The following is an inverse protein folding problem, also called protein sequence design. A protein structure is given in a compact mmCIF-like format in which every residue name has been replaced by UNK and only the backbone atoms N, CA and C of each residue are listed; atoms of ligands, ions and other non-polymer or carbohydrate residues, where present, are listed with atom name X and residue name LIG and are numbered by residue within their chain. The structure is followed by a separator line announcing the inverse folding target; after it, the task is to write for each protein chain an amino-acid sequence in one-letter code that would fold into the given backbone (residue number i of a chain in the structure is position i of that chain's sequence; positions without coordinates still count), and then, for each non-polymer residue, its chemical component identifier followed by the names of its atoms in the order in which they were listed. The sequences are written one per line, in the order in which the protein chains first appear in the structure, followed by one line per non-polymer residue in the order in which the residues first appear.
data_IF_616875264112
#
_entry.id   IF_616875264112
#
_cell.length_a   1.000
_cell.length_b   1.000
_cell.length_c   1.000
_cell.angle_alpha   90.00
_cell.angle_beta   90.00
_cell.angle_gamma   90.00
#
_symmetry.space_group_name_H-M   'P 1'
#
loop_
_entity.id
_entity.type
_entity.pdbx_description
1 polymer ?
#
# COMPACT_ATOMS: atom_id res chain seq x y z
N UNK A 1 -29.55 10.60 -56.93
CA UNK A 1 -29.01 10.30 -55.76
C UNK A 1 -28.41 11.31 -55.11
N UNK A 2 -28.60 11.94 -53.40
CA UNK A 2 -27.94 13.09 -53.37
C UNK A 2 -26.88 12.37 -52.01
N UNK A 3 -25.78 12.70 -52.32
CA UNK A 3 -24.75 11.86 -50.97
C UNK A 3 -25.30 13.00 -50.38
N UNK A 4 -25.54 12.38 -48.65
CA UNK A 4 -25.93 13.16 -47.87
C UNK A 4 -24.32 13.30 -46.70
N UNK A 5 -23.41 14.24 -46.74
CA UNK A 5 -22.95 14.65 -46.09
C UNK A 5 -22.85 13.90 -44.67
N UNK A 6 -21.56 13.98 -43.82
CA UNK A 6 -21.84 13.69 -42.44
C UNK A 6 -21.36 14.61 -41.82
N UNK A 7 -22.60 14.72 -40.66
CA UNK A 7 -22.51 16.18 -39.93
C UNK A 7 -21.36 16.16 -39.14
N UNK A 8 -20.77 17.56 -39.27
CA UNK A 8 -19.42 18.29 -38.72
C UNK A 8 -20.23 17.76 -37.20
N UNK A 9 -19.41 17.11 -35.68
CA UNK A 9 -19.45 16.73 -34.98
C UNK A 9 -19.19 18.93 -34.26
N UNK A 10 -20.25 19.67 -33.97
CA UNK A 10 -20.08 20.88 -33.42
C UNK A 10 -19.10 21.10 -32.12
N UNK A 11 -17.67 21.28 -31.91
CA UNK A 11 -17.13 21.37 -30.56
C UNK A 11 -17.76 22.17 -29.88
N UNK A 12 -17.85 21.55 -28.50
CA UNK A 12 -18.35 21.81 -27.51
C UNK A 12 -17.74 22.91 -27.23
N UNK A 13 -18.06 24.49 -27.34
CA UNK A 13 -17.72 26.22 -27.17
C UNK A 13 -16.94 25.74 -25.64
N UNK A 14 -15.25 26.33 -25.59
CA UNK A 14 -14.81 26.28 -23.91
C UNK A 14 -15.53 27.02 -23.33
N UNK A 15 -16.56 25.98 -21.84
CA UNK A 15 -17.14 26.93 -21.31
C UNK A 15 -16.03 27.70 -20.29
N UNK A 16 -16.74 29.17 -19.96
CA UNK A 16 -16.25 30.23 -18.95
C UNK A 16 -15.49 29.23 -17.67
N UNK A 17 -14.07 30.03 -17.34
CA UNK A 17 -13.69 29.01 -16.27
C UNK A 17 -14.80 29.35 -15.17
N UNK A 18 -15.37 28.63 -14.39
CA UNK A 18 -15.99 28.71 -12.99
C UNK A 18 -15.16 28.86 -11.37
N UNK A 19 -15.57 29.46 -10.81
CA UNK A 19 -15.41 29.77 -9.51
C UNK A 19 -15.80 28.85 -8.55
N UNK A 20 -14.78 27.93 -7.69
CA UNK A 20 -15.46 26.70 -6.58
C UNK A 20 -14.63 27.22 -5.91
N UNK A 21 -15.26 26.52 -5.09
CA UNK A 21 -14.81 26.07 -3.27
C UNK A 21 -14.89 24.67 -2.89
N UNK A 22 -13.40 24.45 -2.62
CA UNK A 22 -12.84 23.02 -2.40
C UNK A 22 -13.72 22.76 -0.61
N UNK A 23 -14.40 21.16 -0.89
CA UNK A 23 -14.87 20.82 0.42
C UNK A 23 -14.16 19.60 1.41
N UNK A 24 -13.62 19.21 0.55
CA UNK A 24 -13.13 17.94 0.97
C UNK A 24 -12.20 17.43 -0.02
N UNK A 25 -11.31 16.56 0.09
CA UNK A 25 -10.77 15.12 -0.86
C UNK A 25 -10.95 13.87 -0.86
N UNK A 26 -11.15 13.59 -2.18
CA UNK A 26 -11.30 12.22 -2.44
C UNK A 26 -10.48 11.51 -2.68
N UNK A 27 -10.53 9.39 -2.33
CA UNK A 27 -10.20 9.27 -2.69
C UNK A 27 -9.56 8.74 -4.20
N UNK A 28 -8.08 9.17 -4.80
CA UNK A 28 -7.72 9.26 -6.08
C UNK A 28 -7.14 10.38 -5.86
N UNK A 29 -6.80 11.33 -4.18
CA UNK A 29 -6.20 12.27 -4.38
C UNK A 29 -6.66 13.87 -4.88
N UNK A 30 -8.08 14.05 -6.03
CA UNK A 30 -8.50 15.39 -6.15
C UNK A 30 -9.09 15.77 -5.22
N UNK A 31 -9.48 17.13 -4.93
CA UNK A 31 -10.09 17.60 -3.87
C UNK A 31 -11.89 17.69 -4.79
N UNK A 32 -12.53 17.37 -3.90
CA UNK A 32 -14.50 17.63 -3.79
C UNK A 32 -14.74 19.11 -4.34
N UNK A 33 -15.15 19.64 -5.02
CA UNK A 33 -16.12 20.92 -4.71
C UNK A 33 -17.44 20.82 -5.50
N UNK A 34 -18.48 21.98 -5.35
CA UNK A 34 -19.51 21.48 -6.16
C UNK A 34 -19.42 23.34 -7.21
N UNK A 35 -20.19 22.60 -8.48
CA UNK A 35 -20.60 24.26 -9.22
C UNK A 35 -21.74 24.64 -8.83
N UNK A 36 -22.57 25.13 -9.05
CA UNK A 36 -23.53 26.53 -8.80
C UNK A 36 -25.07 25.37 -9.53
N UNK A 37 -24.82 24.27 -10.16
CA UNK A 37 -25.96 23.18 -10.02
C UNK A 37 -25.81 22.21 -9.30
N UNK A 38 -24.85 22.51 -8.47
CA UNK A 38 -24.65 21.47 -7.06
C UNK A 38 -23.84 19.86 -7.55
N UNK A 39 -23.45 19.99 -8.96
CA UNK A 39 -22.78 18.86 -9.98
C UNK A 39 -21.72 18.24 -8.46
N UNK A 40 -21.09 17.78 -8.59
CA UNK A 40 -19.52 17.46 -8.03
C UNK A 40 -18.77 17.97 -9.46
N UNK A 41 -17.74 18.54 -8.73
CA UNK A 41 -16.41 18.83 -9.47
C UNK A 41 -14.58 17.94 -8.47
N UNK A 42 -14.32 17.41 -9.28
CA UNK A 42 -13.12 17.13 -9.14
C UNK A 42 -11.92 17.80 -9.76
N UNK A 43 -10.89 18.68 -8.60
CA UNK A 43 -9.88 19.50 -8.88
C UNK A 43 -8.87 19.24 -8.31
N UNK A 44 -7.54 18.67 -8.76
CA UNK A 44 -6.55 18.34 -8.58
C UNK A 44 -5.81 19.86 -7.83
N UNK A 45 -5.15 19.25 -6.44
CA UNK A 45 -3.81 20.60 -6.23
C UNK A 45 -4.94 21.55 -5.45
N UNK A 46 -6.28 21.04 -4.89
CA UNK A 46 -6.78 22.36 -4.29
C UNK A 46 -6.72 21.41 -2.59
N UNK A 47 -6.76 22.32 -1.78
CA UNK A 47 -6.99 22.13 -0.12
C UNK A 47 -8.13 21.79 0.12
N UNK A 48 -8.68 21.52 0.91
CA UNK A 48 -10.01 21.85 1.63
C UNK A 48 -9.92 23.43 2.09
N UNK A 49 -11.07 24.05 1.56
CA UNK A 49 -11.29 25.65 1.77
C UNK A 49 -10.79 26.92 0.87
N UNK A 50 -10.04 25.78 0.12
CA UNK A 50 -9.66 26.75 -1.51
C UNK A 50 -10.75 27.26 -1.89
N UNK A 51 -10.40 28.62 -2.62
CA UNK A 51 -11.38 28.95 -3.86
C UNK A 51 -10.69 29.42 -4.82
N UNK A 52 -10.96 29.07 -6.27
CA UNK A 52 -9.88 28.92 -7.23
C UNK A 52 -11.35 29.11 -8.63
N UNK A 53 -10.59 29.67 -9.16
CA UNK A 53 -11.09 29.61 -10.71
C UNK A 53 -10.32 28.72 -11.23
N UNK A 54 -11.48 27.60 -12.16
CA UNK A 54 -11.24 26.42 -12.62
C UNK A 54 -11.64 26.41 -13.98
N UNK A 55 -11.33 25.34 -15.29
CA UNK A 55 -11.42 25.24 -16.14
C UNK A 55 -12.20 24.21 -16.03
N UNK A 56 -13.22 23.48 -16.61
CA UNK A 56 -13.77 22.25 -16.68
C UNK A 56 -13.32 21.85 -18.08
N UNK A 57 -12.66 20.48 -17.93
CA UNK A 57 -11.77 19.30 -18.59
C UNK A 57 -12.51 18.35 -19.40
N UNK A 58 -13.78 17.32 -18.00
CA UNK A 58 -14.50 16.65 -18.47
C UNK A 58 -15.73 16.97 -18.15
N UNK A 59 -16.59 16.86 -18.49
CA UNK A 59 -17.88 16.62 -18.19
C UNK A 59 -18.49 15.37 -18.16
N UNK A 60 -19.73 15.18 -17.29
CA UNK A 60 -20.29 14.09 -17.18
C UNK A 60 -21.59 14.38 -16.66
N UNK A 61 -23.07 13.13 -16.49
CA UNK A 61 -24.05 13.54 -16.44
C UNK A 61 -23.98 14.09 -14.70
N UNK A 62 -23.31 12.93 -14.16
CA UNK A 62 -23.17 13.16 -12.54
C UNK A 62 -21.92 13.74 -11.88
N UNK A 63 -20.67 14.01 -12.60
CA UNK A 63 -19.54 14.48 -12.05
C UNK A 63 -19.06 15.59 -13.15
N UNK A 64 -18.21 16.47 -12.67
CA UNK A 64 -17.18 17.00 -13.88
C UNK A 64 -15.50 17.25 -13.25
N UNK A 65 -15.05 17.07 -14.32
CA UNK A 65 -13.40 17.12 -13.98
C UNK A 65 -12.89 18.65 -14.50
N UNK A 66 -11.97 19.19 -13.07
CA UNK A 66 -11.70 20.38 -13.27
C UNK A 66 -9.96 20.78 -13.53
N UNK A 67 -9.34 21.62 -13.97
CA UNK A 67 -7.95 22.30 -13.71
C UNK A 67 -7.83 23.54 -13.08
N UNK A 68 -7.23 23.90 -11.81
CA UNK A 68 -6.83 25.40 -11.66
C UNK A 68 -6.35 25.64 -12.79
N UNK A 69 -7.36 27.20 -12.84
CA UNK A 69 -6.40 28.18 -13.50
C UNK A 69 -5.35 29.08 -12.59
N UNK A 70 -6.20 29.36 -11.45
CA UNK A 70 -5.68 30.16 -10.44
C UNK A 70 -6.50 29.95 -9.17
N UNK A 71 -5.96 30.02 -7.86
CA UNK A 71 -5.68 29.99 -6.49
C UNK A 71 -6.16 31.30 -5.86
N UNK A 72 -7.26 31.75 -5.68
CA UNK A 72 -8.14 33.08 -5.60
C UNK A 72 -7.98 33.51 -4.04
N UNK A 73 -7.96 32.05 -3.32
CA UNK A 73 -8.07 32.10 -2.10
C UNK A 73 -7.84 31.09 -1.01
N UNK A 74 -6.12 30.88 -0.63
CA UNK A 74 -5.97 29.63 0.26
C UNK A 74 -6.89 29.51 1.14
N UNK A 75 -7.37 28.28 1.54
CA UNK A 75 -8.28 28.09 2.69
C UNK A 75 -7.05 27.19 3.67
N UNK A 76 -7.73 27.25 4.98
CA UNK A 76 -6.95 26.93 6.09
C UNK A 76 -6.47 25.62 6.14
N UNK A 77 -6.08 24.73 5.39
CA UNK A 77 -5.94 23.10 5.23
C UNK A 77 -4.48 23.40 4.48
N UNK A 78 -4.45 24.76 3.70
CA UNK A 78 -3.36 24.64 2.53
C UNK A 78 -1.86 25.34 3.36
N UNK A 79 -1.05 24.28 2.73
CA UNK A 79 0.61 24.50 3.18
C UNK A 79 1.19 24.65 2.12
N UNK A 80 2.40 25.15 2.16
CA UNK A 80 3.64 25.35 1.23
C UNK A 80 3.82 23.81 1.04
N UNK A 81 4.04 23.02 -0.33
CA UNK A 81 4.85 21.71 -0.56
C UNK A 81 6.33 21.39 -0.30
N UNK A 82 6.79 21.22 0.41
CA UNK A 82 8.52 20.97 0.79
C UNK A 82 9.16 20.74 -1.02
N UNK A 83 8.51 20.14 -1.38
CA UNK A 83 9.07 19.38 -2.85
C UNK A 83 9.11 20.36 -4.33
N UNK A 84 9.68 20.17 -4.65
CA UNK A 84 9.82 20.89 -5.70
C UNK A 84 9.24 20.48 -6.61
N UNK A 85 8.72 19.25 -6.65
CA UNK A 85 8.96 18.63 -8.45
C UNK A 85 7.09 18.45 -7.77
N UNK A 86 6.72 18.69 -7.02
CA UNK A 86 5.21 18.47 -6.46
C UNK A 86 4.24 19.09 -7.29
N UNK A 87 2.97 18.21 -8.05
CA UNK A 87 2.20 18.82 -9.23
C UNK A 87 2.87 18.06 -10.17
N UNK A 88 4.01 18.24 -10.29
CA UNK A 88 4.66 17.27 -11.82
C UNK A 88 4.94 15.68 -11.66
N UNK A 89 5.54 15.23 -10.14
CA UNK A 89 5.82 14.14 -10.14
C UNK A 89 4.44 13.41 -9.44
N UNK A 90 4.48 12.29 -9.84
CA UNK A 90 2.92 10.89 -9.57
C UNK A 90 2.93 10.97 -8.16
N UNK A 91 4.20 10.79 -7.32
CA UNK A 91 4.49 10.27 -6.06
C UNK A 91 3.62 11.05 -5.02
N UNK A 92 3.27 11.85 -4.98
CA UNK A 92 2.42 12.74 -3.78
C UNK A 92 1.60 13.34 -4.27
N UNK A 93 0.35 13.84 -3.40
CA UNK A 93 -0.58 14.46 -4.51
C UNK A 93 -0.90 15.07 -3.08
N UNK A 94 -0.64 15.69 -2.31
CA UNK A 94 -1.44 15.96 -0.92
C UNK A 94 -0.31 16.97 -0.60
N UNK A 95 1.17 17.14 -0.88
CA UNK A 95 2.04 18.09 0.01
C UNK A 95 1.28 19.24 0.55
N UNK A 96 0.56 20.22 -0.71
CA UNK A 96 -0.18 21.07 -0.57
C UNK A 96 -1.08 21.41 0.78
N UNK A 97 -1.29 20.24 1.26
CA UNK A 97 -2.79 20.20 2.46
C UNK A 97 -1.69 19.91 3.85
N UNK A 98 -2.28 20.46 4.99
CA UNK A 98 -1.74 20.21 6.13
C UNK A 98 -1.93 18.72 6.74
N UNK A 99 -1.14 18.18 7.34
CA UNK A 99 -0.89 16.81 7.69
C UNK A 99 -2.16 16.28 8.28
N UNK A 100 -2.50 16.97 9.22
CA UNK A 100 -3.71 16.47 10.63
C UNK A 100 -5.25 16.57 9.30
N UNK A 101 -5.14 17.53 8.28
CA UNK A 101 -6.11 17.65 6.90
C UNK A 101 -6.16 16.45 6.72
N UNK A 102 -5.17 15.78 6.01
CA UNK A 102 -4.53 14.62 5.31
C UNK A 102 -5.25 13.41 6.30
N UNK A 103 -5.44 13.02 7.18
CA UNK A 103 -5.51 12.13 8.18
C UNK A 103 -7.15 12.55 8.69
N UNK A 104 -7.45 13.76 8.61
CA UNK A 104 -8.95 13.05 8.66
C UNK A 104 -9.58 13.12 7.20
N UNK A 105 -9.12 13.47 6.21
CA UNK A 105 -9.80 13.27 4.89
C UNK A 105 -9.86 11.91 4.27
N UNK A 106 -8.66 11.09 4.73
CA UNK A 106 -8.38 9.39 4.77
C UNK A 106 -9.81 8.72 6.08
N UNK A 107 -9.60 9.44 7.04
CA UNK A 107 -10.72 8.90 7.95
C UNK A 107 -12.06 8.86 7.18
N UNK A 108 -12.76 10.40 6.82
CA UNK A 108 -13.79 10.62 5.65
C UNK A 108 -13.84 9.90 5.22
N UNK A 109 -13.12 9.27 4.11
CA UNK A 109 -13.04 8.32 2.80
C UNK A 109 -13.68 7.30 3.47
N UNK A 110 -12.80 6.45 4.42
CA UNK A 110 -13.32 5.39 4.78
C UNK A 110 -14.56 5.31 5.20
N UNK A 111 -15.49 6.39 6.05
CA UNK A 111 -16.40 6.69 6.90
C UNK A 111 -17.33 6.44 5.48
N UNK A 112 -17.08 7.41 4.39
CA UNK A 112 -18.15 7.80 2.94
C UNK A 112 -18.19 6.18 2.46
N UNK A 113 -17.26 5.39 2.36
CA UNK A 113 -17.07 3.90 1.39
C UNK A 113 -18.05 3.00 2.53
N UNK A 114 -18.04 3.16 3.76
CA UNK A 114 -18.71 1.97 4.86
C UNK A 114 -20.16 2.78 5.24
N UNK A 115 -20.49 3.77 5.01
CA UNK A 115 -21.84 4.40 5.63
C UNK A 115 -23.05 3.56 5.74
N UNK A 116 -23.26 2.42 4.67
CA UNK A 116 -24.28 1.67 5.09
C UNK A 116 -23.96 0.97 6.00
N UNK A 117 -22.80 0.43 6.62
CA UNK A 117 -22.69 -0.37 7.87
C UNK A 117 -22.68 0.89 9.13
N UNK A 118 -21.64 1.89 8.93
CA UNK A 118 -22.27 2.75 9.64
C UNK A 118 -23.28 3.21 10.41
N UNK A 119 -24.56 3.36 9.93
CA UNK A 119 -26.03 3.17 9.74
C UNK A 119 -26.23 1.79 10.25
N UNK A 120 -26.13 1.28 10.52
CA UNK A 120 -25.93 -0.18 10.99
C UNK A 120 -25.39 -0.36 12.60
N UNK A 121 -24.42 0.52 12.72
CA UNK A 121 -24.56 0.62 14.19
C UNK A 121 -22.56 0.14 13.89
N UNK A 122 -21.78 -0.29 12.90
CA UNK A 122 -20.45 -0.03 12.92
C UNK A 122 -19.57 1.03 13.17
N UNK A 123 -18.61 0.84 14.03
CA UNK A 123 -17.97 1.96 14.78
C UNK A 123 -16.53 2.20 13.80
N UNK A 124 -16.51 3.22 13.61
CA UNK A 124 -15.27 3.36 13.21
C UNK A 124 -14.50 4.23 14.00
N UNK A 125 -13.53 3.92 14.69
CA UNK A 125 -12.34 3.63 15.36
C UNK A 125 -11.56 5.10 14.63
N UNK A 126 -11.22 6.13 15.68
CA UNK A 126 -9.93 6.96 15.38
C UNK A 126 -8.79 6.85 14.35
N UNK A 127 -8.79 7.31 13.28
CA UNK A 127 -7.57 7.39 12.27
C UNK A 127 -5.97 7.30 12.67
N UNK A 128 -5.29 6.11 12.52
CA UNK A 128 -3.88 6.06 13.24
C UNK A 128 -2.93 7.41 11.99
N UNK A 129 -2.61 8.42 12.05
CA UNK A 129 -1.96 9.08 11.59
C UNK A 129 -0.42 8.49 11.71
N UNK A 130 0.55 8.54 10.63
CA UNK A 130 2.00 8.13 10.74
C UNK A 130 3.35 9.18 11.86
N UNK A 131 3.93 8.34 12.74
CA UNK A 131 4.58 9.46 13.51
C UNK A 131 4.84 10.51 12.59
N UNK A 132 5.52 10.53 11.48
CA UNK A 132 6.25 11.35 10.55
C UNK A 132 5.40 11.62 8.87
N UNK A 133 5.00 12.49 8.96
CA UNK A 133 4.84 13.11 7.41
C UNK A 133 6.16 13.16 6.17
N UNK A 134 6.74 13.04 6.61
CA UNK A 134 8.25 12.63 5.58
C UNK A 134 9.14 12.13 5.94
N UNK A 135 10.34 11.52 5.41
CA UNK A 135 11.19 10.68 5.93
C UNK A 135 11.35 9.20 5.88
N UNK A 136 9.89 8.70 5.57
CA UNK A 136 8.94 7.69 5.79
C UNK A 136 9.54 6.24 5.02
N UNK A 137 9.98 6.63 3.80
CA UNK A 137 9.28 6.15 2.92
C UNK A 137 10.31 5.46 2.66
N UNK A 138 10.78 3.88 3.58
CA UNK A 138 11.78 2.51 2.94
C UNK A 138 11.90 1.91 1.72
N UNK A 139 10.68 1.77 1.00
CA UNK A 139 10.91 1.59 -0.40
C UNK A 139 10.47 1.97 -1.64
N UNK A 140 11.51 2.68 -2.68
CA UNK A 140 11.39 3.12 -3.78
C UNK A 140 11.63 2.62 -5.05
N UNK A 141 10.61 2.38 -6.30
CA UNK A 141 10.44 1.93 -7.25
C UNK A 141 10.39 3.63 -8.69
N UNK A 142 11.89 3.04 -9.33
CA UNK A 142 11.97 4.41 -9.94
C UNK A 142 12.46 3.42 -11.31
N UNK A 143 12.71 4.89 -12.48
CA UNK A 143 12.90 4.38 -13.85
C UNK A 143 14.15 5.60 -13.86
N UNK A 144 14.66 4.45 -14.61
CA UNK A 144 16.76 5.03 -15.11
C UNK A 144 16.74 5.17 -16.37
N UNK A 145 16.90 6.52 -16.65
CA UNK A 145 17.33 6.80 -18.15
C UNK A 145 18.95 6.80 -18.86
N UNK A 146 19.71 5.80 -18.71
CA UNK A 146 20.68 5.86 -18.63
C UNK A 146 21.81 7.46 -19.20
N UNK A 147 20.92 7.19 -20.80
CA UNK A 147 21.96 7.82 -21.95
C UNK A 147 21.30 9.44 -21.47
N UNK A 148 20.78 9.55 -20.62
CA UNK A 148 20.56 11.02 -20.08
C UNK A 148 20.43 11.48 -18.53
N UNK A 149 20.93 10.30 -17.90
CA UNK A 149 21.51 10.33 -17.01
C UNK A 149 20.09 10.60 -15.67
N UNK A 150 19.32 10.14 -15.88
CA UNK A 150 17.75 10.55 -15.36
C UNK A 150 17.60 9.31 -14.66
N UNK A 151 17.60 9.52 -13.28
CA UNK A 151 16.81 8.74 -12.22
C UNK A 151 15.25 9.59 -11.47
N UNK A 152 14.42 8.80 -11.80
CA UNK A 152 13.13 9.56 -10.81
C UNK A 152 12.09 8.56 -10.86
N UNK A 153 11.13 9.27 -10.75
CA UNK A 153 9.26 8.73 -10.50
C UNK A 153 8.59 9.18 -12.04
N UNK A 154 7.50 8.13 -12.26
CA UNK A 154 6.52 8.96 -13.18
C UNK A 154 6.03 10.03 -12.87
N UNK A 155 5.88 11.04 -14.10
CA UNK A 155 5.08 12.37 -14.13
C UNK A 155 3.40 11.71 -13.84
N UNK A 156 2.45 13.04 -13.03
CA UNK A 156 1.18 12.13 -12.73
C UNK A 156 0.46 12.28 -14.48
N UNK A 157 -0.31 11.08 -14.03
CA UNK A 157 -0.73 10.45 -15.00
C UNK A 157 -0.16 10.14 -16.14
N UNK A 158 1.11 9.74 -16.00
CA UNK A 158 2.04 10.08 -17.43
C UNK A 158 2.97 8.79 -17.41
N UNK A 159 3.33 8.63 -18.57
CA UNK A 159 4.92 7.23 -18.78
C UNK A 159 6.44 7.87 -18.99
N UNK A 160 6.16 9.55 -18.58
CA UNK A 160 6.94 10.66 -18.42
C UNK A 160 8.29 10.44 -17.62
N UNK A 161 9.47 9.98 -16.98
CA UNK A 161 9.86 10.63 -15.94
C UNK A 161 10.65 11.28 -15.46
N UNK A 162 10.10 11.87 -14.50
CA UNK A 162 10.84 13.01 -13.32
C UNK A 162 11.80 12.68 -12.81
N UNK A 163 13.20 13.73 -13.39
CA UNK A 163 14.18 13.32 -12.84
C UNK A 163 14.24 13.57 -10.97
N UNK A 164 14.58 12.80 -10.24
CA UNK A 164 14.81 13.21 -8.48
C UNK A 164 15.53 13.44 -8.03
N UNK A 165 16.46 14.52 -7.84
CA UNK A 165 17.81 14.68 -7.31
C UNK A 165 17.23 15.24 -5.82
N UNK A 166 16.08 15.13 -5.52
CA UNK A 166 15.45 14.91 -4.04
C UNK A 166 14.20 14.46 -3.23
N UNK A 167 14.11 13.68 -2.44
CA UNK A 167 12.78 13.29 -2.45
C UNK A 167 12.10 13.21 -1.21
N UNK A 168 11.58 14.51 -0.21
CA UNK A 168 11.59 14.38 1.00
C UNK A 168 10.93 13.18 1.54
N UNK A 169 10.09 12.59 1.00
CA UNK A 169 9.33 11.47 1.32
C UNK A 169 10.22 10.29 1.92
N UNK A 170 11.28 10.07 0.99
CA UNK A 170 12.13 9.11 1.18
C UNK A 170 12.78 8.68 2.61
N UNK A 171 13.02 7.78 3.38
CA UNK A 171 14.08 7.75 4.12
C UNK A 171 15.58 8.58 3.76
N UNK A 172 16.14 8.89 4.33
CA UNK A 172 17.49 9.48 4.14
C UNK A 172 18.58 8.84 4.21
N UNK A 173 18.49 7.18 4.13
CA UNK A 173 19.43 6.32 3.81
C UNK A 173 19.11 6.39 2.11
N UNK A 174 17.83 5.94 1.65
CA UNK A 174 17.34 6.02 0.22
C UNK A 174 17.85 7.47 -0.44
N UNK A 175 17.60 8.36 -0.01
CA UNK A 175 18.07 9.58 -0.29
C UNK A 175 19.05 9.74 -0.94
N UNK A 176 20.43 9.21 0.33
CA UNK A 176 21.60 9.15 0.02
C UNK A 176 22.07 8.60 -0.97
N UNK A 177 21.79 6.57 -0.92
CA UNK A 177 21.56 5.90 -2.02
C UNK A 177 21.57 6.63 -3.47
N UNK A 178 20.64 6.96 -3.19
CA UNK A 178 19.68 7.64 -4.96
C UNK A 178 20.99 8.21 -5.28
N UNK A 179 21.85 9.57 -4.92
CA UNK A 179 22.86 10.45 -4.92
C UNK A 179 24.28 9.43 -5.45
N UNK A 180 24.30 8.37 -4.51
CA UNK A 180 25.42 7.48 -5.06
C UNK A 180 25.16 6.45 -6.46
N UNK A 181 23.96 6.09 -6.75
CA UNK A 181 23.60 5.37 -7.59
C UNK A 181 23.79 6.24 -8.74
N UNK A 182 22.81 7.29 -8.57
CA UNK A 182 23.08 8.51 -10.12
C UNK A 182 24.78 8.56 -10.04
N UNK A 183 25.75 9.09 -9.27
CA UNK A 183 26.99 9.31 -9.32
C UNK A 183 28.16 8.05 -10.42
N UNK A 184 27.80 6.92 -9.70
CA UNK A 184 28.24 5.41 -9.90
C UNK A 184 27.53 4.63 -10.80
N UNK A 185 26.71 4.30 -10.77
CA UNK A 185 26.06 3.15 -11.40
C UNK A 185 25.55 3.46 -12.69
N UNK A 186 24.98 4.69 -12.69
CA UNK A 186 23.64 5.08 -13.93
C UNK A 186 24.84 5.62 -15.58
N UNK A 187 26.02 5.95 -15.19
CA UNK A 187 26.84 6.00 -16.24
C UNK A 187 27.35 4.73 -16.46
N UNK A 188 27.38 3.77 -15.95
CA UNK A 188 27.35 2.24 -16.03
C UNK A 188 26.90 1.49 -16.73
N UNK A 189 25.53 1.91 -17.06
CA UNK A 189 24.36 1.51 -17.40
C UNK A 189 23.81 1.53 -18.53
N UNK A 190 23.59 0.64 -19.80
CA UNK A 190 23.68 0.94 -21.11
C UNK A 190 22.32 0.57 -21.36
N UNK A 191 21.10 0.30 -20.75
CA UNK A 191 19.66 0.51 -21.31
C UNK A 191 18.96 1.14 -20.21
N UNK A 192 17.47 1.57 -20.44
CA UNK A 192 16.69 2.23 -19.47
C UNK A 192 15.96 1.02 -18.76
N UNK A 193 15.80 1.03 -17.46
CA UNK A 193 15.58 -0.10 -16.42
C UNK A 193 14.73 0.43 -15.44
N UNK A 194 14.54 -0.55 -14.41
CA UNK A 194 13.33 0.04 -13.49
C UNK A 194 14.80 -0.80 -12.19
N UNK A 195 14.81 0.66 -11.07
CA UNK A 195 15.45 0.28 -10.12
C UNK A 195 14.36 0.10 -9.18
N UNK A 196 14.70 -0.59 -7.88
CA UNK A 196 14.06 -0.91 -6.72
C UNK A 196 14.81 -0.42 -5.64
N UNK A 197 14.26 0.20 -4.75
CA UNK A 197 15.48 0.28 -3.01
C UNK A 197 14.66 0.08 -2.31
N UNK A 198 15.11 -0.48 -1.15
CA UNK A 198 14.42 -1.17 0.33
C UNK A 198 15.58 -0.30 1.21
N UNK A 199 15.46 0.19 2.21
CA UNK A 199 16.06 0.82 3.82
C UNK A 199 15.37 -0.22 4.76
N UNK A 200 16.95 -0.43 5.30
CA UNK A 200 16.48 -1.05 6.79
C UNK A 200 17.99 -1.34 7.65
N UNK A 201 18.37 -2.38 7.87
CA UNK A 201 19.72 -1.84 8.66
C UNK A 201 20.77 -1.65 7.58
N UNK A 202 20.45 -1.20 6.25
CA UNK A 202 21.27 -0.74 5.21
C UNK A 202 20.66 -0.74 3.81
N UNK A 203 20.99 -0.68 2.71
CA UNK A 203 20.22 -0.25 1.34
C UNK A 203 20.72 -1.57 0.73
N UNK A 204 19.65 -2.38 0.44
CA UNK A 204 19.49 -3.26 -0.75
C UNK A 204 18.55 -2.21 -2.10
N UNK A 205 19.05 -2.82 -3.50
CA UNK A 205 18.98 -2.48 -4.57
C UNK A 205 18.54 -3.07 -5.75
N UNK A 206 18.11 -3.59 -6.39
CA UNK A 206 17.40 -4.34 -7.98
C UNK A 206 17.50 -3.54 -8.80
N UNK A 207 17.82 -4.08 -9.78
CA UNK A 207 17.49 -3.70 -11.12
C UNK A 207 16.62 -4.80 -12.22
N UNK A 208 15.76 -4.80 -13.30
CA UNK A 208 15.12 -5.44 -14.10
C UNK A 208 16.06 -5.80 -14.86
N UNK A 209 17.44 -5.31 -14.85
CA UNK A 209 18.21 -5.84 -16.33
C UNK A 209 19.53 -6.81 -15.75
N UNK A 210 19.87 -7.50 -16.89
CA UNK A 210 21.03 -8.08 -17.09
C UNK A 210 22.44 -7.64 -16.52
N UNK A 211 23.33 -7.67 -15.53
CA UNK A 211 24.41 -7.13 -15.15
C UNK A 211 25.65 -6.98 -16.39
N UNK A 212 25.89 -5.85 -17.05
CA UNK A 212 25.99 -5.82 -18.27
C UNK A 212 27.66 -4.48 -18.16
N UNK A 213 28.26 -4.68 -19.12
CA UNK A 213 29.46 -3.61 -18.96
C UNK A 213 30.22 -3.21 -17.93
N UNK A 214 30.57 -2.07 -17.03
CA UNK A 214 31.01 -1.46 -16.21
C UNK A 214 29.99 -1.73 -14.98
N UNK A 215 28.37 -2.10 -15.57
CA UNK A 215 27.44 -1.91 -14.16
C UNK A 215 28.16 -3.32 -13.14
N UNK A 216 28.57 -4.21 -13.14
CA UNK A 216 29.44 -4.83 -11.61
C UNK A 216 30.27 -4.22 -11.49
N UNK A 217 31.56 -3.58 -11.69
CA UNK A 217 32.44 -2.92 -11.52
C UNK A 217 31.38 -2.13 -10.54
N UNK A 218 30.84 -0.83 -10.78
CA UNK A 218 30.07 0.30 -9.93
C UNK A 218 29.08 -0.49 -8.93
N UNK A 219 28.47 -1.46 -9.10
CA UNK A 219 28.06 -2.02 -7.63
C UNK A 219 28.68 -2.49 -7.31
N UNK A 220 29.79 -3.38 -7.20
CA UNK A 220 30.84 -3.45 -6.05
C UNK A 220 31.88 -2.32 -5.42
N UNK A 221 31.91 -1.53 -6.11
CA UNK A 221 32.22 0.21 -5.86
C UNK A 221 31.18 0.49 -4.45
N UNK A 222 29.66 0.14 -4.87
CA UNK A 222 28.75 1.08 -4.28
C UNK A 222 28.84 0.39 -2.93
N UNK A 223 28.87 -1.30 -3.04
CA UNK A 223 29.22 -1.77 -1.77
C UNK A 223 29.91 -1.94 -0.81
N UNK A 224 31.50 -1.56 -1.26
CA UNK A 224 32.62 -1.55 -0.92
C UNK A 224 32.33 -0.18 -0.20
N UNK A 225 32.05 0.63 -0.87
CA UNK A 225 31.88 2.42 -0.31
C UNK A 225 30.68 2.00 1.15
N UNK A 226 29.71 1.28 1.10
CA UNK A 226 28.93 1.27 2.37
C UNK A 226 27.41 2.04 1.57
N UNK A 227 27.53 2.11 0.41
CA UNK A 227 26.25 2.85 0.09
C UNK A 227 24.97 2.29 0.15
N UNK A 228 25.51 0.88 -0.46
CA UNK A 228 24.40 -0.34 -0.72
C UNK A 228 25.19 -1.07 0.41
N UNK A 229 24.25 -2.04 0.82
CA UNK A 229 24.46 -2.89 1.41
C UNK A 229 24.57 -4.57 0.38
N UNK A 230 23.26 -4.58 -0.50
CA UNK A 230 23.96 -5.32 -1.85
C UNK A 230 23.01 -4.70 -3.33
N UNK A 231 23.22 -5.29 -4.28
CA UNK A 231 22.79 -4.99 -5.67
C UNK A 231 22.40 -5.93 -6.28
N UNK A 232 21.55 -6.45 -6.61
CA UNK A 232 20.44 -7.43 -7.53
C UNK A 232 20.50 -6.75 -8.96
N UNK A 233 20.88 -7.21 -9.83
CA UNK A 233 20.55 -7.25 -11.35
C UNK A 233 19.32 -8.57 -11.43
N UNK A 234 19.21 -9.16 -13.00
CA UNK A 234 18.77 -10.23 -13.17
C UNK A 234 19.08 -11.56 -12.85
N UNK A 235 20.25 -11.34 -13.49
CA UNK A 235 21.21 -12.53 -13.05
C UNK A 235 22.23 -12.29 -12.49
N UNK A 236 22.79 -11.34 -11.52
CA UNK A 236 23.98 -11.76 -10.74
C UNK A 236 23.54 -10.44 -9.44
N UNK A 237 24.02 -11.24 -8.08
CA UNK A 237 24.34 -10.70 -6.81
C UNK A 237 25.38 -9.83 -6.11
N UNK A 238 25.56 -8.59 -5.96
CA UNK A 238 26.99 -8.12 -5.41
C UNK A 238 26.59 -7.71 -3.89
N UNK A 239 27.62 -8.38 -3.39
CA UNK A 239 27.41 -8.20 -1.81
C UNK A 239 25.98 -9.09 -0.75
N UNK A 240 25.06 -8.14 -0.16
CA UNK A 240 24.24 -8.72 0.13
C UNK A 240 22.64 -9.38 -0.53
N UNK A 241 22.02 -10.51 0.23
CA UNK A 241 20.75 -11.04 -0.62
C UNK A 241 19.55 -10.01 -0.10
N UNK A 242 19.95 -8.96 0.81
CA UNK A 242 18.81 -8.14 1.22
C UNK A 242 19.24 -7.13 2.82
N UNK A 243 18.25 -6.78 3.12
CA UNK A 243 18.91 -6.21 4.73
C UNK A 243 17.53 -6.35 6.06
N UNK A 244 18.16 -6.10 6.86
CA UNK A 244 17.05 -6.06 8.10
C UNK A 244 16.29 -5.47 8.17
N UNK A 245 15.11 -5.37 8.12
CA UNK A 245 14.03 -4.56 8.42
C UNK A 245 13.43 -3.97 9.99
N UNK A 246 14.33 -4.35 10.65
CA UNK A 246 14.30 -4.14 12.30
C UNK A 246 13.11 -5.11 13.44
N UNK A 247 12.07 -5.40 12.21
CA UNK A 247 11.31 -6.53 12.84
C UNK A 247 11.63 -7.83 12.61
N UNK A 248 13.06 -8.43 12.74
CA UNK A 248 13.53 -9.67 12.73
C UNK A 248 13.60 -10.45 11.31
N UNK A 249 12.83 -9.16 10.39
CA UNK A 249 12.35 -9.79 9.35
C UNK A 249 13.81 -9.27 8.18
N UNK A 250 14.07 -9.84 7.08
CA UNK A 250 14.70 -9.66 5.87
C UNK A 250 14.21 -9.33 5.08
N UNK A 251 14.52 -8.13 3.99
CA UNK A 251 13.54 -7.93 2.65
C UNK A 251 14.68 -7.24 1.83
N UNK A 252 14.22 -7.92 0.52
CA UNK A 252 15.55 -7.57 -0.91
C UNK A 252 14.49 -6.45 -1.52
N UNK A 253 14.94 -5.79 -2.41
CA UNK A 253 14.46 -4.55 -3.08
C UNK A 253 13.48 -4.99 -4.17
N UNK A 254 13.56 -6.00 -4.75
CA UNK A 254 12.56 -6.54 -5.57
C UNK A 254 11.58 -7.49 -5.02
N UNK A 255 11.62 -7.79 -3.61
CA UNK A 255 10.54 -8.25 -2.81
C UNK A 255 9.44 -6.82 -2.35
N UNK A 256 7.97 -7.56 -1.90
CA UNK A 256 7.67 -6.76 -1.40
C UNK A 256 7.57 -6.46 -0.55
N UNK A 257 7.92 -4.93 0.13
CA UNK A 257 8.29 -4.69 2.17
C UNK A 257 6.88 -3.48 2.04
N UNK A 258 6.65 -3.35 3.25
CA UNK A 258 5.28 -2.36 3.39
C UNK A 258 6.13 -0.63 3.57
N UNK A 259 5.69 -0.08 3.01
CA UNK A 259 6.36 1.45 2.41
C UNK A 259 6.98 1.83 3.79
N UNK A 260 6.41 2.02 5.37
CA UNK A 260 6.57 1.99 6.15
C UNK A 260 7.04 1.51 7.18
N UNK A 261 7.53 1.02 8.50
CA UNK A 261 8.04 0.11 9.29
C UNK A 261 7.58 1.08 10.40
N UNK A 262 7.15 1.63 10.57
CA UNK A 262 6.35 2.02 12.18
C UNK A 262 4.96 1.83 12.06
N UNK A 263 4.38 2.37 10.81
CA UNK A 263 3.12 1.82 10.61
C UNK A 263 2.62 0.29 10.28
N UNK A 264 3.58 -0.22 9.64
CA UNK A 264 3.21 -1.88 9.73
C UNK A 264 3.42 -2.53 10.96
N UNK A 265 4.19 -1.94 12.15
CA UNK A 265 4.09 -1.97 13.06
C UNK A 265 2.66 -2.31 14.06
N UNK A 266 1.77 -1.06 13.87
CA UNK A 266 0.90 -0.69 13.77
C UNK A 266 -0.58 -1.31 13.45
N UNK A 267 -0.20 -1.36 12.25
CA UNK A 267 -1.26 -2.38 11.23
C UNK A 267 -0.84 -4.23 11.92
N UNK A 268 -0.20 -4.23 12.30
CA UNK A 268 0.23 -6.07 12.47
C UNK A 268 -0.19 -6.17 14.18
N UNK A 269 -0.12 -4.97 14.72
CA UNK A 269 -0.52 -5.16 16.24
C UNK A 269 -2.14 -4.97 16.45
N UNK A 270 -2.65 -4.16 15.78
CA UNK A 270 -4.01 -3.90 15.03
C UNK A 270 -4.97 -5.32 14.50
N UNK A 271 -4.26 -5.92 14.01
CA UNK A 271 -5.07 -7.20 13.17
C UNK A 271 -5.21 -8.10 14.07
N UNK A 272 -3.43 -8.15 15.08
CA UNK A 272 -3.55 -9.15 16.75
C UNK A 272 -4.29 -9.22 16.96
N UNK A 273 -4.52 -8.14 17.84
CA UNK A 273 -5.78 -7.17 18.82
C UNK A 273 -7.16 -8.00 18.01
N UNK A 274 -7.45 -7.53 17.18
CA UNK A 274 -8.57 -7.69 16.51
C UNK A 274 -8.99 -8.80 16.20
N UNK A 275 -8.11 -9.81 16.01
CA UNK A 275 -7.99 -11.42 15.51
C UNK A 275 -8.44 -12.07 16.84
N UNK A 276 -7.39 -11.43 17.89
CA UNK A 276 -7.48 -12.62 18.88
C UNK A 276 -6.84 -13.66 19.19
N UNK A 277 -5.89 -14.31 18.02
CA UNK A 277 -5.99 -15.31 17.63
C UNK A 277 -5.19 -16.67 19.26
N UNK A 278 -4.95 -15.73 20.19
CA UNK A 278 -4.32 -16.92 21.23
C UNK A 278 -5.50 -17.93 21.95
N UNK A 279 -4.66 -19.33 21.30
CA UNK A 279 -5.64 -20.50 21.19
C UNK A 279 -6.60 -20.97 20.30
N UNK A 280 -6.73 -19.83 19.14
CA UNK A 280 -7.37 -19.99 18.26
C UNK A 280 -6.56 -21.00 16.89
N UNK A 281 -7.91 -21.49 16.09
CA UNK A 281 -7.32 -21.81 14.69
C UNK A 281 -7.80 -20.85 13.54
N UNK A 282 -5.91 -19.87 13.09
CA UNK A 282 -6.18 -18.72 12.46
C UNK A 282 -5.82 -19.40 10.87
N UNK A 283 -7.28 -18.90 9.97
CA UNK A 283 -6.71 -19.56 8.67
C UNK A 283 -6.49 -17.69 7.93
N UNK A 284 -5.40 -17.48 7.07
CA UNK A 284 -5.01 -16.40 6.64
C UNK A 284 -5.08 -16.58 5.35
N UNK A 285 -5.38 -15.76 4.39
CA UNK A 285 -5.24 -15.44 2.99
C UNK A 285 -4.66 -13.93 2.64
N UNK A 286 -3.87 -14.68 1.29
CA UNK A 286 -3.21 -13.54 0.93
C UNK A 286 -1.90 -13.78 1.89
N UNK A 287 -1.42 -14.06 2.30
CA UNK A 287 -0.14 -14.10 3.53
C UNK A 287 0.71 -13.49 3.01
N UNK A 288 1.10 -13.62 1.84
CA UNK A 288 2.59 -13.08 1.58
C UNK A 288 3.56 -13.70 1.47
N UNK A 289 4.70 -12.79 2.24
CA UNK A 289 6.03 -12.83 2.93
C UNK A 289 6.05 -13.02 4.71
N UNK A 290 4.63 -13.34 4.95
CA UNK A 290 4.20 -13.92 6.38
C UNK A 290 3.91 -12.45 7.29
N UNK A 291 3.74 -11.27 6.90
CA UNK A 291 3.95 -10.20 7.82
C UNK A 291 3.16 -10.57 8.83
N UNK A 292 1.65 -10.53 8.58
CA UNK A 292 0.63 -10.53 9.39
C UNK A 292 0.51 -12.44 10.05
N UNK A 293 1.48 -13.23 9.20
CA UNK A 293 1.14 -14.29 9.77
C UNK A 293 2.15 -14.50 10.96
N UNK A 294 3.49 -13.63 11.21
CA UNK A 294 4.03 -13.76 12.35
C UNK A 294 3.62 -13.16 13.41
N UNK A 295 2.77 -11.82 13.61
CA UNK A 295 1.71 -11.20 14.38
C UNK A 295 0.99 -12.09 15.18
N UNK A 296 0.45 -13.35 14.26
CA UNK A 296 -0.57 -13.96 14.74
C UNK A 296 0.21 -15.21 15.56
N UNK A 297 1.20 -15.82 14.91
CA UNK A 297 1.51 -17.14 15.56
C UNK A 297 2.32 -16.13 17.18
N UNK A 298 2.86 -14.90 16.72
CA UNK A 298 3.12 -13.99 18.00
C UNK A 298 2.21 -13.69 19.44
N UNK A 299 0.80 -13.27 19.01
CA UNK A 299 -0.04 -13.43 19.33
C UNK A 299 -0.84 -14.72 20.42
N UNK A 300 -0.38 -15.83 19.79
CA UNK A 300 -0.49 -16.95 20.79
C UNK A 300 -1.39 -17.54 19.82
N UNK A 301 -1.72 -17.66 18.51
CA UNK A 301 -2.34 -18.84 17.41
C UNK A 301 -2.32 -19.85 17.99
N UNK A 302 -3.16 -20.75 18.28
CA UNK A 302 -2.96 -22.41 18.43
C UNK A 302 -2.51 -23.06 16.92
N UNK A 303 -3.28 -22.62 16.25
CA UNK A 303 -2.82 -23.38 14.69
C UNK A 303 -2.70 -21.84 13.66
N UNK A 304 -2.06 -21.64 13.29
CA UNK A 304 -2.22 -20.89 11.36
C UNK A 304 -2.15 -21.95 10.10
N UNK A 305 -2.88 -21.52 9.31
CA UNK A 305 -2.77 -21.69 8.01
C UNK A 305 -2.70 -20.51 7.22
N UNK A 306 -1.71 -20.50 6.78
CA UNK A 306 -1.44 -19.06 5.91
C UNK A 306 -0.82 -19.82 4.05
N UNK A 307 -2.37 -18.79 3.32
CA UNK A 307 -2.16 -19.19 2.00
C UNK A 307 -1.71 -18.00 1.65
N UNK A 308 -1.05 -18.28 0.07
CA UNK A 308 -0.41 -17.41 -0.92
C UNK A 308 -0.19 -18.07 -2.13
N UNK A 309 -0.74 -17.23 -2.88
CA UNK A 309 -0.78 -17.90 -4.26
C UNK A 309 1.19 -18.06 -5.28
N UNK A 310 1.42 -17.32 -4.45
CA UNK A 310 2.97 -17.47 -5.08
C UNK A 310 3.93 -18.22 -4.03
N UNK A 311 4.94 -19.36 -4.76
CA UNK A 311 5.74 -20.26 -4.00
C UNK A 311 7.07 -19.54 -3.42
N UNK A 312 7.24 -18.13 -4.02
CA UNK A 312 8.27 -17.50 -3.87
C UNK A 312 8.23 -16.97 -2.81
N UNK A 313 6.87 -16.41 -2.28
CA UNK A 313 6.39 -15.86 -1.14
C UNK A 313 6.35 -16.44 -0.07
N UNK A 314 5.78 -17.86 0.38
CA UNK A 314 5.66 -18.80 0.73
C UNK A 314 6.45 -19.36 1.35
N UNK A 315 7.83 -19.12 0.39
CA UNK A 315 9.54 -20.12 1.02
C UNK A 315 9.82 -18.70 1.96
N UNK A 316 10.00 -17.72 1.52
CA UNK A 316 10.10 -16.60 2.34
C UNK A 316 8.95 -16.26 3.74
N UNK A 317 8.21 -16.41 3.59
CA UNK A 317 7.16 -16.40 4.82
C UNK A 317 7.45 -17.61 5.66
N UNK A 318 8.37 -19.00 5.59
CA UNK A 318 8.43 -20.13 6.07
C UNK A 318 9.71 -19.60 6.81
N UNK A 319 10.70 -19.01 5.90
CA UNK A 319 11.47 -18.64 6.76
C UNK A 319 11.30 -17.43 7.94
N UNK A 320 10.67 -16.54 7.50
CA UNK A 320 10.71 -15.49 8.46
C UNK A 320 9.74 -16.00 9.46
N UNK A 321 9.22 -16.59 9.53
CA UNK A 321 8.01 -17.20 10.83
C UNK A 321 8.74 -17.98 11.39
N UNK A 322 10.24 -18.81 11.01
CA UNK A 322 10.78 -19.85 11.67
C UNK A 322 12.07 -18.40 13.20
N UNK A 323 12.08 -17.32 12.59
CA UNK A 323 13.32 -16.45 13.20
C UNK A 323 12.31 -16.01 14.10
N UNK A 324 11.10 -15.14 13.84
CA UNK A 324 10.58 -14.55 15.03
C UNK A 324 9.73 -14.92 15.84
N UNK A 325 9.66 -16.97 16.03
CA UNK A 325 9.10 -17.53 17.05
C UNK A 325 10.46 -16.98 18.82
N UNK A 326 9.43 -17.02 19.33
CA UNK A 326 10.57 -17.83 20.88
C UNK A 326 11.05 -18.44 21.26
N UNK A 327 11.88 -18.74 20.94
CA UNK A 327 12.73 -20.33 21.24
C UNK A 327 13.91 -20.94 19.87
N UNK A 328 14.05 -19.80 18.93
CA UNK A 328 15.03 -20.12 18.22
C UNK A 328 16.25 -20.40 18.24
N UNK A 329 16.50 -21.67 18.54
CA UNK A 329 18.07 -21.99 19.11
C UNK A 329 18.63 -22.71 17.18
N UNK A 330 19.44 -22.23 16.90
CA UNK A 330 20.42 -22.90 15.53
C UNK A 330 20.03 -24.44 15.47
N UNK A 331 18.68 -24.88 14.48
CA UNK A 331 19.02 -26.57 14.20
C UNK A 331 18.88 -26.26 12.79
N UNK A 332 20.08 -26.75 12.07
CA UNK A 332 20.01 -27.17 10.75
C UNK A 332 19.30 -28.98 10.25
N UNK A 333 18.00 -28.49 10.10
CA UNK A 333 17.19 -29.92 9.38
C UNK A 333 16.45 -29.80 8.79
N UNK A 334 16.57 -30.27 7.46
CA UNK A 334 15.69 -30.74 6.61
C UNK A 334 14.58 -32.04 7.27
N UNK A 335 13.26 -31.31 7.30
CA UNK A 335 12.39 -32.72 8.42
C UNK A 335 10.99 -31.17 8.34
N UNK A 336 9.98 -32.03 8.14
CA UNK A 336 8.53 -32.08 8.91
C UNK A 336 9.00 -32.16 10.20
N UNK A 337 8.73 -30.51 11.09
CA UNK A 337 9.47 -30.73 12.23
C UNK A 337 8.64 -30.47 13.31
N UNK A 338 7.86 -31.39 13.84
CA UNK A 338 7.55 -31.11 15.52
C UNK A 338 8.36 -31.28 16.24
N UNK A 339 8.81 -29.52 16.69
CA UNK A 339 10.06 -29.41 17.95
C UNK A 339 9.09 -29.54 19.06
N UNK A 340 9.63 -30.33 19.90
CA UNK A 340 9.09 -30.90 21.11
C UNK A 340 10.06 -29.63 22.07
N UNK A 341 10.05 -28.51 22.20
CA UNK A 341 10.78 -27.91 23.59
C UNK A 341 9.97 -27.57 24.39
N UNK A 342 10.42 -28.63 25.56
CA UNK A 342 9.95 -28.14 26.75
C UNK A 342 9.79 -26.72 27.73
N UNK A 343 9.07 -26.24 27.10
CA UNK A 343 8.89 -24.56 27.92
C UNK A 343 7.39 -24.89 28.18
N UNK A 344 6.40 -24.72 28.81
CA UNK A 344 5.35 -24.31 29.02
C UNK A 344 4.61 -23.04 28.40
N UNK A 345 4.60 -23.78 27.20
CA UNK A 345 4.24 -22.43 25.87
C UNK A 345 3.34 -23.13 25.08
N UNK A 346 2.04 -23.13 25.02
CA UNK A 346 1.13 -23.76 23.74
C UNK A 346 2.34 -23.32 22.29
N UNK A 347 3.12 -24.57 21.81
CA UNK A 347 3.65 -24.19 20.66
C UNK A 347 2.15 -24.40 19.60
N UNK A 348 2.70 -22.93 18.61
CA UNK A 348 1.74 -22.65 17.31
C UNK A 348 2.50 -23.50 16.70
N UNK A 349 1.00 -24.22 16.02
CA UNK A 349 1.40 -25.39 14.39
C UNK A 349 1.07 -24.29 13.54
N UNK A 350 2.13 -24.20 12.66
CA UNK A 350 2.40 -23.15 11.67
C UNK A 350 2.07 -24.07 10.01
N UNK A 351 1.47 -23.78 9.28
CA UNK A 351 1.73 -23.89 7.94
C UNK A 351 1.50 -23.30 6.43
N UNK A 352 2.35 -23.43 6.06
CA UNK A 352 2.23 -22.35 4.57
C UNK A 352 1.73 -23.33 3.86
N UNK A 353 0.69 -22.48 2.62
CA UNK A 353 0.36 -23.14 1.27
C UNK A 353 0.26 -22.79 0.53
N UNK A 354 0.90 -23.22 -0.45
CA UNK A 354 0.88 -22.09 -2.10
C UNK A 354 -0.35 -22.69 -2.80
N UNK A 355 -1.43 -22.08 -2.79
CA UNK A 355 -2.93 -21.88 -3.37
C UNK A 355 -3.55 -20.84 -3.46
N UNK A 356 -4.74 -20.90 -3.66
CA UNK A 356 -5.62 -19.75 -4.48
C UNK A 356 -6.39 -19.29 -2.88
N UNK A 357 -6.89 -17.76 -2.40
CA UNK A 357 -7.61 -17.79 -1.75
C UNK A 357 -9.42 -18.22 -1.60
N UNK A 358 -9.23 -18.38 -3.13
CA UNK A 358 -10.48 -18.68 -3.50
C UNK A 358 -11.11 -20.11 -3.28
N UNK A 359 -9.85 -20.90 -3.54
CA UNK A 359 -10.03 -22.93 -3.28
C UNK A 359 -9.89 -23.00 -1.39
N UNK A 360 -9.39 -21.70 -0.52
CA UNK A 360 -8.81 -22.00 0.87
C UNK A 360 -9.99 -21.37 1.46
N UNK A 361 -10.90 -20.65 0.92
CA UNK A 361 -11.86 -20.34 1.78
C UNK A 361 -12.91 -21.23 1.99
N UNK A 362 -13.18 -22.15 1.06
CA UNK A 362 -14.00 -23.67 1.29
C UNK A 362 -13.59 -24.31 2.99
N UNK A 363 -12.71 -23.72 3.43
CA UNK A 363 -12.02 -25.02 4.49
C UNK A 363 -12.00 -24.15 5.62
N UNK A 364 -12.78 -22.55 5.63
CA UNK A 364 -12.90 -21.68 6.94
C UNK A 364 -13.99 -22.19 7.92
N UNK A 365 -14.44 -22.79 7.59
CA UNK A 365 -15.75 -23.80 8.94
C UNK A 365 -14.47 -23.91 9.61
N UNK A 366 -13.17 -25.01 9.39
CA UNK A 366 -12.19 -25.48 10.25
C UNK A 366 -11.60 -24.64 11.37
N UNK A 367 -11.58 -23.17 10.97
CA UNK A 367 -11.21 -22.57 11.62
C UNK A 367 -12.20 -21.66 12.45
N UNK A 368 -11.55 -20.68 13.74
CA UNK A 368 -12.09 -19.97 14.38
C UNK A 368 -12.22 -18.94 13.96
N UNK A 369 -10.96 -17.69 13.57
CA UNK A 369 -10.69 -16.86 12.85
C UNK A 369 -9.72 -16.79 11.84
N UNK A 370 -10.48 -15.77 10.49
CA UNK A 370 -10.09 -15.52 9.48
C UNK A 370 -9.21 -14.28 8.99
N UNK A 371 -7.76 -13.67 8.61
CA UNK A 371 -7.43 -13.08 8.51
C UNK A 371 -6.97 -12.89 7.01
N UNK A 372 -7.32 -11.47 6.32
CA UNK A 372 -7.01 -11.25 4.92
C UNK A 372 -6.55 -9.78 4.70
N UNK A 373 -5.45 -10.09 3.86
CA UNK A 373 -4.92 -8.93 3.29
C UNK A 373 -4.52 -8.62 1.83
N UNK A 374 -5.81 -8.43 0.69
CA UNK A 374 -6.16 -8.83 -0.50
C UNK A 374 -5.39 -7.51 -1.46
N UNK A 375 -5.17 -7.78 -2.61
CA UNK A 375 -4.71 -6.89 -3.43
C UNK A 375 -5.81 -6.07 -3.38
N UNK A 376 -5.45 -4.58 -4.38
CA UNK A 376 -6.36 -3.52 -4.75
C UNK A 376 -7.71 -4.10 -5.08
N UNK A 377 -7.54 -4.97 -5.86
CA UNK A 377 -9.20 -5.40 -6.75
C UNK A 377 -9.65 -5.94 -5.42
N UNK A 378 -9.48 -6.35 -4.19
CA UNK A 378 -10.40 -6.79 -3.09
C UNK A 378 -10.40 -8.61 -3.63
N UNK A 379 -11.06 -9.06 -2.61
CA UNK A 379 -11.54 -10.32 -2.69
C UNK A 379 -13.09 -11.05 -2.43
N UNK A 380 -14.03 -10.13 -3.66
CA UNK A 380 -15.16 -10.43 -3.78
C UNK A 380 -15.64 -11.82 -3.91
N UNK A 381 -14.96 -12.63 -4.32
CA UNK A 381 -15.26 -13.93 -4.37
C UNK A 381 -14.89 -15.11 -3.25
N UNK A 382 -14.14 -14.48 -2.43
CA UNK A 382 -13.82 -14.76 -1.13
C UNK A 382 -15.13 -14.37 -0.60
N UNK A 383 -15.35 -13.04 -0.09
CA UNK A 383 -16.46 -12.25 0.87
C UNK A 383 -17.55 -13.23 0.31
N UNK A 384 -18.34 -13.55 -1.08
CA UNK A 384 -19.46 -14.12 -0.98
C UNK A 384 -19.31 -15.45 -0.34
N UNK A 385 -18.35 -15.72 -0.67
CA UNK A 385 -18.22 -17.26 -0.30
C UNK A 385 -17.98 -17.44 1.93
N UNK A 386 -17.63 -16.73 2.36
CA UNK A 386 -17.89 -16.34 3.46
C UNK A 386 -19.22 -15.89 4.05
N UNK A 387 -20.33 -15.61 3.33
CA UNK A 387 -21.50 -14.93 3.93
C UNK A 387 -22.22 -16.29 4.39
N UNK A 388 -21.87 -17.46 4.35
CA UNK A 388 -22.94 -18.81 4.41
C UNK A 388 -21.86 -19.53 5.37
N UNK A 389 -20.52 -19.72 5.88
CA UNK A 389 -19.56 -20.48 6.07
C UNK A 389 -19.81 -20.24 7.51
N UNK A 390 -19.75 -21.34 8.68
CA UNK A 390 -20.67 -21.73 9.59
C UNK A 390 -19.27 -21.73 10.74
N UNK A 391 -19.03 -22.05 11.65
CA UNK A 391 -18.11 -22.24 12.72
C UNK A 391 -16.88 -20.89 12.92
N UNK A 392 -16.87 -19.89 12.15
CA UNK A 392 -15.83 -18.99 11.65
C UNK A 392 -16.73 -17.90 12.82
N UNK A 393 -15.67 -17.67 13.79
CA UNK A 393 -16.24 -16.40 14.71
C UNK A 393 -15.97 -14.69 14.09
N UNK A 394 -14.67 -14.47 13.61
CA UNK A 394 -14.10 -13.28 13.55
C UNK A 394 -13.33 -13.42 12.02
N UNK A 395 -14.21 -12.34 11.44
CA UNK A 395 -12.90 -12.07 9.98
C UNK A 395 -12.19 -10.94 10.41
N UNK A 396 -11.10 -10.66 10.46
CA UNK A 396 -10.04 -9.40 10.07
C UNK A 396 -10.15 -9.10 8.79
N UNK A 397 -9.90 -8.08 8.12
CA UNK A 397 -9.71 -7.51 6.63
C UNK A 397 -9.20 -6.82 6.80
N UNK A 398 -7.95 -6.65 6.07
CA UNK A 398 -6.97 -5.52 5.53
C UNK A 398 -7.11 -4.79 4.42
N UNK A 399 -7.41 -3.42 4.15
CA UNK A 399 -7.45 -3.39 2.73
C UNK A 399 -6.72 -2.26 2.54
N UNK A 400 -5.86 -1.70 1.28
CA UNK A 400 -5.70 -0.13 0.89
C UNK A 400 -6.78 -0.10 -0.10
N UNK A 401 -7.81 -0.49 -0.55
CA UNK A 401 -9.00 0.47 -1.00
C UNK A 401 -10.11 0.56 -0.89
N UNK A 402 -10.87 1.91 -0.13
CA UNK A 402 -11.96 1.84 0.88
C UNK A 402 -12.99 1.25 -0.04
N UNK A 403 -12.97 1.21 -1.39
CA UNK A 403 -14.00 1.02 -2.13
C UNK A 403 -14.36 -0.57 -2.58
N UNK A 404 -13.76 -0.92 -2.67
CA UNK A 404 -13.39 -2.31 -2.64
C UNK A 404 -13.80 -3.18 -1.25
N UNK A 405 -13.24 -2.51 -0.27
CA UNK A 405 -13.38 -2.70 1.12
C UNK A 405 -14.98 -2.93 1.00
N UNK A 406 -15.56 -1.83 0.95
CA UNK A 406 -16.90 -1.40 1.10
C UNK A 406 -17.64 -2.53 0.52
N UNK A 407 -17.36 -2.51 -0.64
CA UNK A 407 -18.11 -3.76 -1.81
C UNK A 407 -18.04 -5.78 -0.69
N UNK A 408 -16.70 -5.87 -0.32
CA UNK A 408 -16.67 -6.76 -0.08
C UNK A 408 -17.34 -7.16 1.18
N UNK A 409 -17.11 -6.12 2.01
CA UNK A 409 -18.07 -5.81 3.01
C UNK A 409 -19.58 -6.12 2.92
N UNK A 410 -20.18 -5.01 1.91
CA UNK A 410 -21.66 -5.82 2.39
C UNK A 410 -21.83 -7.26 1.15
N UNK A 411 -21.31 -7.76 0.44
CA UNK A 411 -21.11 -8.94 0.28
C UNK A 411 -21.12 -10.06 1.35
N UNK A 412 -20.35 -9.82 2.63
CA UNK A 412 -20.58 -10.27 3.71
C UNK A 412 -21.60 -10.21 4.38
N UNK A 413 -22.19 -8.69 4.28
CA UNK A 413 -23.01 -8.38 5.67
C UNK A 413 -24.22 -8.37 4.81
N UNK A 414 -24.53 -9.14 3.93
CA UNK A 414 -25.63 -9.71 3.19
C UNK A 414 -25.97 -10.95 4.11
N UNK A 415 -25.10 -11.54 4.73
CA UNK A 415 -25.12 -13.32 4.75
C UNK A 415 -25.22 -12.94 6.87
N UNK A 416 -24.66 -13.54 7.17
CA UNK A 416 -24.62 -13.83 8.79
C UNK A 416 -23.60 -13.38 9.93
N UNK A 417 -22.88 -11.60 8.85
CA UNK A 417 -22.01 -11.15 9.50
C UNK A 417 -22.03 -10.02 9.84
N UNK A 418 -22.11 -9.10 10.47
CA UNK A 418 -22.06 -7.42 10.45
C UNK A 418 -20.43 -7.03 11.03
N UNK A 419 -20.31 -6.04 10.19
CA UNK A 419 -19.30 -5.20 10.68
C UNK A 419 -19.19 -4.56 11.97
N UNK A 420 -18.61 -4.88 13.20
CA UNK A 420 -17.93 -4.24 14.36
C UNK A 420 -17.47 -3.05 14.38
N UNK A 421 -16.03 -2.96 13.71
CA UNK A 421 -15.69 -1.86 13.64
C UNK A 421 -14.59 -1.71 12.30
N UNK A 422 -14.28 -0.49 11.93
CA UNK A 422 -13.53 -0.61 11.47
C UNK A 422 -11.93 0.78 11.59
N UNK A 423 -10.95 1.11 10.90
CA UNK A 423 -9.92 1.91 11.31
C UNK A 423 -9.04 2.37 10.13
N UNK A 424 -8.79 3.71 9.82
CA UNK A 424 -8.10 4.02 8.93
C UNK A 424 -6.46 3.99 9.44
N UNK A 425 -5.44 3.69 9.11
CA UNK A 425 -4.61 3.55 8.96
C UNK A 425 -3.17 4.36 8.03
N UNK A 426 -2.74 5.52 8.29
CA UNK A 426 -2.03 6.84 7.15
C UNK A 426 -0.80 5.40 6.90
N UNK A 427 -0.66 4.66 6.28
CA UNK A 427 0.59 3.94 5.65
C UNK A 427 1.79 4.85 5.09
N UNK A 428 1.19 5.78 4.04
CA UNK A 428 1.60 6.28 2.96
C UNK A 428 1.15 7.93 3.35
N UNK A 429 1.84 8.92 4.12
CA UNK A 429 1.69 10.27 4.07
C UNK A 429 1.73 11.07 3.06
N UNK A 430 0.92 11.79 2.72
CA UNK A 430 1.31 12.57 1.59
C UNK A 430 0.83 12.56 0.13
N UNK A 431 -0.01 10.96 0.54
CA UNK A 431 -0.75 10.40 -0.93
C UNK A 431 -2.12 10.40 -0.14
N UNK A 432 -2.80 10.01 -1.28
CA UNK A 432 -4.98 9.48 -1.24
C UNK A 432 -4.59 8.25 -0.57
N UNK A 433 -3.46 7.57 -0.45
CA UNK A 433 -3.53 6.11 0.10
C UNK A 433 -3.82 5.79 1.55
N UNK A 434 -4.81 5.07 1.61
CA UNK A 434 -5.30 4.91 3.44
C UNK A 434 -5.21 3.27 3.69
N UNK A 435 -4.74 2.54 4.52
CA UNK A 435 -4.43 1.22 4.83
C UNK A 435 -6.51 1.28 5.90
N UNK A 436 -6.91 0.30 5.32
CA UNK A 436 -8.33 0.00 6.61
C UNK A 436 -8.32 -1.53 7.11
N UNK A 437 -8.26 -1.43 8.26
CA UNK A 437 -8.60 -2.60 9.07
C UNK A 437 -9.74 -2.58 9.67
N UNK A 438 -10.22 -3.60 9.40
CA UNK A 438 -11.91 -3.94 9.73
C UNK A 438 -11.85 -4.95 10.33
N UNK A 439 -13.38 -5.66 11.30
CA UNK A 439 -13.60 -6.36 12.13
C UNK A 439 -15.16 -6.35 11.60
N UNK A 440 -15.22 -8.35 11.14
CA UNK A 440 -16.27 -8.53 10.79
C UNK A 440 -16.41 -9.61 11.89
N UNK A 441 -17.99 -9.22 12.79
CA UNK A 441 -18.08 -10.19 13.53
C UNK A 441 -19.83 -11.34 12.96
N UNK A 442 -20.44 -12.56 13.51
CA UNK A 442 -21.45 -13.47 13.49
C UNK A 442 -22.21 -12.12 13.91
N UNK A 443 -23.60 -11.65 12.81
CA UNK A 443 -24.68 -11.37 13.50
C UNK A 443 -25.43 -12.17 14.61
N UNK A 444 -25.66 -11.97 15.60
CA UNK A 444 -26.43 -12.68 16.78
C UNK A 444 -25.53 -13.36 17.17
N UNK A 445 -24.63 -13.19 17.76
CA UNK A 445 -23.37 -13.49 18.88
C UNK A 445 -23.29 -12.80 19.85
#
# INVERSE_FOLDING_TARGET
MACRSPGSRKGRGLREPVKLRAESLAFGGDAVARDEDGRVVFVPLLAPGDRALVKLVEEKKGFARGEVLELLEAGPARVTAPCALFGSCGGCQWQHVDYAAQVAAKAEVVARALRAEVARGAVLEPAVAAPAAYGYRRRARLAVRPHSGVIGFRARKSHEVIDVQACPALEPALERALGELRRVLVPALTRPCTLELLAGDGVHAALDVPCEGGARAAAEALVAAGALAGLRFRDVLVGAAGVGLGDGAEGAADEFAQAQGAQNEVLRARVAEWARPAGARVLELFAGAGNLSEALVGAGAARLVAVEQSEAAVARARVRVRIGGPGSGTGTGTGTGTGTGTGTGTSTSVEFEAASAESAVLRASDFDVLVLDPPRAGALEVARALSDVSGLQRVVYVSCDPMTLARDVAAMTAGAWKLERAQAIDMMPQTFHVETVALLVRAGG
#
